data_IF_176786315255
#
_entry.id   IF_176786315255
#
_cell.length_a   1.000
_cell.length_b   1.000
_cell.length_c   1.000
_cell.angle_alpha   90.00
_cell.angle_beta   90.00
_cell.angle_gamma   90.00
#
_symmetry.space_group_name_H-M   'P 1'
#
loop_
_entity.id
_entity.type
_entity.pdbx_description
1 polymer ?
#
# COMPACT_ATOMS: atom_id res chain seq x y z
N UNK A 1 9.57 0.17 -9.64
CA UNK A 1 7.99 -0.97 -8.89
C UNK A 1 8.07 -0.21 -7.40
N UNK A 2 6.91 0.25 -6.66
CA UNK A 2 6.65 0.45 -5.52
C UNK A 2 5.68 -0.84 -4.99
N UNK A 3 5.95 -1.02 -4.34
CA UNK A 3 5.22 -1.82 -2.94
C UNK A 3 4.86 -1.57 -1.76
N UNK A 4 3.73 -0.69 -1.47
CA UNK A 4 3.42 0.43 0.06
C UNK A 4 2.30 -0.83 0.52
N UNK A 5 2.19 -0.26 2.30
CA UNK A 5 0.60 -1.34 2.77
C UNK A 5 0.40 -0.42 3.31
N UNK A 6 -0.91 -0.78 4.27
CA UNK A 6 -1.73 0.71 4.37
C UNK A 6 -2.96 -0.51 5.50
N UNK A 7 -3.51 0.55 6.38
CA UNK A 7 -5.15 -0.18 6.89
C UNK A 7 -6.04 -0.52 6.09
N UNK A 8 -6.79 -1.57 5.72
CA UNK A 8 -7.78 -1.42 5.05
C UNK A 8 -8.84 -0.17 5.05
N UNK A 9 -9.12 0.73 6.37
CA UNK A 9 -9.72 1.45 6.12
C UNK A 9 -8.87 2.76 5.50
N UNK A 10 -7.81 2.90 5.62
CA UNK A 10 -7.10 3.89 4.83
C UNK A 10 -7.09 3.68 3.54
N UNK A 11 -7.64 2.40 3.36
CA UNK A 11 -7.01 2.16 1.50
C UNK A 11 -8.56 2.13 1.04
N UNK A 12 -9.23 2.25 2.32
CA UNK A 12 -11.22 2.15 1.77
C UNK A 12 -11.23 4.07 1.27
N UNK A 13 -10.72 4.84 2.24
CA UNK A 13 -10.72 6.21 1.84
C UNK A 13 -9.72 6.68 0.92
N UNK A 14 -8.90 6.09 0.90
CA UNK A 14 -8.08 6.02 -1.27
C UNK A 14 -8.82 5.72 -2.01
N UNK A 15 -9.81 4.99 -2.14
CA UNK A 15 -10.64 3.68 -3.39
C UNK A 15 -10.38 4.89 -4.59
N UNK A 16 -10.49 6.22 -4.34
CA UNK A 16 -11.05 6.70 -5.87
C UNK A 16 -9.60 6.81 -6.39
N UNK A 17 -8.64 7.15 -5.53
CA UNK A 17 -7.40 7.58 -6.04
C UNK A 17 -6.79 6.56 -6.43
N UNK A 18 -6.59 5.13 -5.48
CA UNK A 18 -6.35 4.05 -6.32
C UNK A 18 -6.84 3.24 -7.30
N UNK A 19 -8.03 3.42 -8.08
CA UNK A 19 -8.71 3.57 -8.87
C UNK A 19 -8.17 3.88 -10.12
N UNK A 20 -7.87 5.65 -9.78
CA UNK A 20 -7.24 6.42 -10.76
C UNK A 20 -6.27 5.72 -11.32
N UNK A 21 -5.49 6.00 -10.19
CA UNK A 21 -3.96 5.65 -10.18
C UNK A 21 -3.98 3.96 -11.34
N UNK A 22 -4.95 2.73 -11.13
CA UNK A 22 -4.84 1.77 -11.92
C UNK A 22 -4.92 1.53 -13.04
N UNK A 23 -5.77 2.96 -13.36
CA UNK A 23 -6.21 2.89 -14.86
C UNK A 23 -4.89 4.07 -15.89
N UNK A 24 -4.10 4.90 -14.88
CA UNK A 24 -2.75 5.21 -15.44
C UNK A 24 -1.90 4.58 -15.26
N UNK A 25 -1.53 3.53 -14.33
CA UNK A 25 -0.32 2.63 -14.38
C UNK A 25 -0.61 1.25 -14.21
N UNK A 26 0.57 0.62 -14.11
CA UNK A 26 -0.21 -1.11 -13.85
C UNK A 26 0.00 -0.88 -12.25
N UNK A 27 -1.20 -1.63 -11.83
CA UNK A 27 -1.36 -1.53 -10.14
C UNK A 27 -2.20 -2.69 -9.66
N UNK A 28 -1.76 -3.25 -8.74
CA UNK A 28 -2.37 -4.77 -8.11
C UNK A 28 -2.68 -4.44 -6.78
N UNK A 29 -3.96 -4.34 -6.11
CA UNK A 29 -4.69 -4.12 -4.80
C UNK A 29 -5.11 -5.47 -4.54
N UNK A 30 -4.49 -6.10 -3.09
CA UNK A 30 -4.60 -7.08 -2.50
C UNK A 30 -4.52 -7.14 -1.20
N UNK A 31 -5.24 -8.39 -0.31
CA UNK A 31 -5.18 -8.41 0.99
C UNK A 31 -3.30 -9.24 1.88
N UNK A 32 -2.62 -8.09 2.99
CA UNK A 32 -1.87 -9.15 2.80
C UNK A 32 -1.54 -10.34 4.04
N UNK A 33 -3.35 -10.62 4.16
CA UNK A 33 -3.98 -11.96 4.40
C UNK A 33 -3.78 -13.36 3.60
N UNK A 34 -3.74 -12.72 2.68
CA UNK A 34 -4.00 -13.17 1.19
C UNK A 34 -2.14 -13.72 0.51
N UNK A 35 -1.88 -13.33 1.45
CA UNK A 35 0.13 -13.65 1.05
C UNK A 35 0.35 -14.15 2.32
N UNK A 36 1.90 -15.35 2.15
CA UNK A 36 2.27 -15.83 2.90
C UNK A 36 2.97 -14.75 3.95
N UNK A 37 3.09 -13.92 3.63
CA UNK A 37 3.55 -12.58 4.82
C UNK A 37 2.16 -12.38 5.62
N UNK A 38 1.95 -11.96 6.79
CA UNK A 38 1.96 -11.64 7.76
C UNK A 38 1.86 -10.40 8.04
N UNK A 39 1.33 -9.54 7.56
CA UNK A 39 1.81 -8.09 7.40
C UNK A 39 0.53 -7.16 8.80
N UNK A 40 1.05 -6.84 9.54
CA UNK A 40 0.25 -5.93 10.56
C UNK A 40 1.19 -4.62 10.84
N UNK A 41 -0.12 -3.78 11.95
CA UNK A 41 0.64 -2.51 12.24
C UNK A 41 0.60 -2.12 13.59
N UNK A 42 1.71 -1.52 14.10
CA UNK A 42 2.17 -1.34 15.40
C UNK A 42 1.02 0.08 15.56
N UNK A 43 0.97 0.16 17.26
CA UNK A 43 0.36 1.12 17.95
C UNK A 43 0.77 2.11 17.62
N UNK A 44 1.91 2.21 17.50
CA UNK A 44 2.51 3.77 16.61
C UNK A 44 2.21 4.06 15.50
N UNK A 45 2.01 2.97 14.33
CA UNK A 45 1.88 3.01 13.03
C UNK A 45 0.59 3.51 12.52
N UNK A 46 -0.47 2.61 13.71
CA UNK A 46 -1.90 2.91 13.45
C UNK A 46 -2.04 4.71 13.62
N UNK A 47 -1.72 4.75 15.08
CA UNK A 47 -1.84 6.43 15.46
C UNK A 47 -1.24 7.24 14.49
N UNK A 48 -0.57 6.88 13.41
CA UNK A 48 -0.01 7.31 12.32
C UNK A 48 -1.14 7.51 11.26
N UNK A 49 -1.57 6.94 11.50
CA UNK A 49 -2.94 6.47 10.02
C UNK A 49 -3.92 7.15 10.95
N UNK A 50 -3.71 7.89 11.75
CA UNK A 50 -5.24 8.70 12.33
C UNK A 50 -5.96 7.81 12.85
N UNK A 51 -5.59 6.48 13.78
CA UNK A 51 -6.31 5.58 14.62
C UNK A 51 -7.41 4.52 13.76
N UNK A 52 -7.04 4.83 12.08
CA UNK A 52 -7.49 4.07 11.00
C UNK A 52 -6.53 2.55 10.98
N UNK A 53 -7.68 1.51 11.09
CA UNK A 53 -7.18 0.04 11.08
C UNK A 53 -8.07 -0.93 10.24
N UNK A 54 -7.72 -1.99 10.64
CA UNK A 54 -7.96 -3.29 9.59
C UNK A 54 -6.89 -3.94 9.30
N UNK A 55 -7.31 -5.07 8.48
CA UNK A 55 -6.03 -6.31 7.60
C UNK A 55 -5.28 -5.16 6.84
N UNK A 56 -3.79 -5.18 6.79
CA UNK A 56 -3.31 -4.95 5.90
C UNK A 56 -2.82 -5.08 4.73
N UNK A 57 -3.37 -3.96 4.00
CA UNK A 57 -3.35 -4.03 2.62
C UNK A 57 -2.23 -3.57 1.98
N UNK A 58 -2.01 -4.39 0.94
CA UNK A 58 -0.81 -4.16 -0.26
C UNK A 58 -1.35 -3.44 -1.64
N UNK A 59 -0.92 -2.57 -1.99
CA UNK A 59 -0.67 -2.08 -3.44
C UNK A 59 0.91 -1.78 -3.86
N UNK A 60 0.57 -2.76 -4.51
CA UNK A 60 1.69 -3.10 -5.68
C UNK A 60 1.32 -1.92 -7.23
N UNK A 61 2.45 -1.15 -6.98
CA UNK A 61 2.99 -0.61 -8.18
C UNK A 61 3.92 -0.55 -9.31
N UNK A 62 3.27 -0.18 -10.64
CA UNK A 62 4.69 -0.73 -11.55
C UNK A 62 6.02 0.78 -11.26
N UNK A 63 5.06 2.05 -11.17
CA UNK A 63 5.36 3.66 -10.98
C UNK A 63 5.24 3.87 -9.65
N UNK A 64 6.60 4.16 -9.41
CA UNK A 64 6.73 5.35 -7.89
C UNK A 64 6.17 6.43 -8.36
N UNK A 65 6.98 7.20 -8.78
CA UNK A 65 6.88 8.22 -8.93
C UNK A 65 4.76 8.98 -9.75
N UNK A 66 4.12 7.34 -10.18
CA UNK A 66 2.88 8.15 -10.97
C UNK A 66 2.32 8.05 -9.10
N UNK A 67 2.95 6.69 -8.08
CA UNK A 67 1.84 6.56 -6.96
C UNK A 67 2.01 7.63 -6.04
N UNK A 68 3.52 8.28 -6.05
CA UNK A 68 3.39 9.78 -5.35
C UNK A 68 2.78 10.85 -5.97
N UNK A 69 2.80 10.85 -6.98
CA UNK A 69 2.05 12.18 -7.60
C UNK A 69 0.38 11.69 -7.23
N UNK A 70 -0.31 10.82 -7.69
CA UNK A 70 -1.83 10.32 -6.72
C UNK A 70 -1.90 10.60 -5.54
N UNK A 71 -1.03 9.64 -4.77
CA UNK A 71 -1.49 9.15 -3.60
C UNK A 71 0.38 10.04 -3.03
N UNK A 72 0.49 10.83 -2.20
CA UNK A 72 1.72 11.22 -1.41
C UNK A 72 1.43 10.37 0.26
N UNK A 73 2.66 10.15 0.41
CA UNK A 73 2.58 9.01 1.10
C UNK A 73 1.95 9.33 3.06
N UNK A 74 1.88 10.73 2.93
CA UNK A 74 1.36 11.19 4.13
C UNK A 74 0.51 12.68 3.79
N UNK A 75 -0.70 12.91 4.26
CA UNK A 75 -1.55 13.82 3.70
C UNK A 75 -2.08 14.72 5.15
N UNK A 76 -2.19 15.71 4.71
CA UNK A 76 -2.93 15.90 6.30
C UNK A 76 -3.17 15.45 7.72
N UNK A 77 -1.27 15.69 7.75
CA UNK A 77 -1.19 15.24 9.59
C UNK A 77 -1.29 13.41 9.44
N UNK A 78 -1.88 12.69 8.25
CA UNK A 78 -1.81 11.42 8.57
C UNK A 78 -1.06 10.50 7.58
N UNK A 79 -0.85 9.38 7.55
CA UNK A 79 -0.35 8.47 6.60
C UNK A 79 -1.43 7.96 5.62
N UNK A 80 -0.84 7.88 4.68
CA UNK A 80 -1.87 6.95 3.59
C UNK A 80 -1.20 5.65 3.15
N UNK A 81 0.36 5.53 3.03
CA UNK A 81 0.92 3.96 3.24
C UNK A 81 2.17 4.08 4.00
N UNK A 82 2.83 3.05 3.93
CA UNK A 82 4.17 2.43 4.64
C UNK A 82 5.03 2.06 3.63
N UNK A 83 5.64 2.17 3.10
CA UNK A 83 6.48 1.34 1.81
C UNK A 83 7.31 0.11 2.34
N UNK A 84 7.31 -0.83 1.46
CA UNK A 84 7.89 -2.29 2.28
C UNK A 84 9.30 -2.08 1.56
N UNK A 85 9.91 -1.80 2.22
CA UNK A 85 11.88 -1.32 2.09
C UNK A 85 12.11 -2.73 1.52
N UNK A 86 11.76 -3.91 2.34
CA UNK A 86 12.80 -5.08 2.07
C UNK A 86 12.67 -5.70 0.84
N UNK A 87 13.94 -5.84 0.29
CA UNK A 87 13.59 -6.72 -0.92
C UNK A 87 13.19 -7.96 -1.38
N UNK A 88 13.38 -9.27 0.20
CA UNK A 88 12.62 -9.95 0.10
C UNK A 88 11.36 -10.26 0.31
N UNK A 89 10.77 -9.08 0.98
CA UNK A 89 9.73 -8.85 1.11
C UNK A 89 8.88 -8.51 -0.36
N UNK A 90 9.54 -7.38 -0.66
CA UNK A 90 9.21 -6.97 -1.88
C UNK A 90 8.71 -7.80 -3.18
N UNK A 91 10.36 -8.80 -3.28
CA UNK A 91 9.73 -9.87 -4.49
C UNK A 91 8.72 -10.91 -3.94
N UNK A 92 8.50 -11.06 -2.44
CA UNK A 92 7.33 -12.24 -2.40
C UNK A 92 5.69 -11.93 -2.80
N UNK A 93 6.08 -10.15 -2.67
CA UNK A 93 4.88 -9.36 -2.86
C UNK A 93 4.66 -9.15 -3.75
N UNK A 94 5.82 -9.30 -5.24
CA UNK A 94 5.59 -8.83 -6.31
C UNK A 94 4.92 -9.44 -7.04
N UNK A 95 3.54 -8.97 -7.87
CA UNK A 95 2.57 -9.81 -8.50
C UNK A 95 2.86 -9.16 -10.27
N UNK A 96 3.76 -9.22 -9.59
CA UNK A 96 4.69 -8.62 -11.44
C UNK A 96 5.59 -9.86 -11.75
N UNK A 97 6.25 -10.33 -10.88
CA UNK A 97 7.25 -11.49 -11.14
C UNK A 97 6.62 -12.57 -12.03
N UNK A 98 6.75 -13.01 -12.78
CA UNK A 98 6.97 -13.93 -13.85
C UNK A 98 7.90 -14.94 -13.68
N UNK A 99 7.93 -16.05 -13.03
CA UNK A 99 9.01 -16.53 -12.89
C UNK A 99 9.81 -17.28 -14.38
#
# INVERSE_FOLDING_TARGET
>A
MAIVTMPAQTAQRLKDKILNLSQSVEAKVFFAKDTALGLGFTEEEIKAFGGETGDAVVLAVWDLDALKQAIPQSAGGRLNYIPIVNEKAKAKLDPFYQA
#
